data_IF_850450774907
#
_entry.id   IF_850450774907
#
_cell.length_a   1.000
_cell.length_b   1.000
_cell.length_c   1.000
_cell.angle_alpha   90.00
_cell.angle_beta   90.00
_cell.angle_gamma   90.00
#
_symmetry.space_group_name_H-M   'P 1'
#
loop_
_entity.id
_entity.type
_entity.pdbx_description
1 polymer ?
#
# COMPACT_ATOMS: atom_id res chain seq x y z
N UNK A 1 18.72 9.58 -1.44
CA UNK A 1 18.56 8.00 -2.03
C UNK A 1 16.70 8.16 -2.54
N UNK A 2 15.75 7.58 -1.13
CA UNK A 2 14.59 7.81 -1.91
C UNK A 2 13.36 8.83 -2.72
N UNK A 3 13.95 10.41 -2.03
CA UNK A 3 13.55 11.06 -2.89
C UNK A 3 13.55 11.70 -3.95
N UNK A 4 14.65 10.95 -4.59
CA UNK A 4 14.95 11.08 -6.12
C UNK A 4 14.48 10.34 -7.78
N UNK A 5 13.29 9.30 -6.71
CA UNK A 5 12.92 8.25 -7.58
C UNK A 5 11.75 9.05 -7.78
N UNK A 6 11.27 8.69 -9.34
CA UNK A 6 9.58 9.81 -9.64
C UNK A 6 8.77 8.65 -9.05
N UNK A 7 7.39 9.23 -9.66
CA UNK A 7 6.41 9.26 -8.63
C UNK A 7 5.91 8.20 -9.17
N UNK A 8 5.69 7.98 -10.41
CA UNK A 8 5.53 6.58 -11.46
C UNK A 8 6.10 5.04 -10.76
N UNK A 9 7.66 5.63 -10.63
CA UNK A 9 8.60 4.43 -10.03
C UNK A 9 8.29 3.88 -8.72
N UNK A 10 7.94 5.11 -7.81
CA UNK A 10 7.22 4.75 -5.96
C UNK A 10 6.09 4.23 -6.08
N UNK A 11 4.91 4.23 -7.03
CA UNK A 11 3.90 3.97 -7.53
C UNK A 11 3.76 2.53 -7.60
N UNK A 12 4.51 2.10 -8.44
CA UNK A 12 5.04 0.77 -8.90
C UNK A 12 5.56 -0.19 -8.08
N UNK A 13 6.71 0.18 -7.37
CA UNK A 13 7.05 -0.45 -6.20
C UNK A 13 5.95 -0.71 -5.05
N UNK A 14 5.27 0.55 -4.93
CA UNK A 14 4.16 0.30 -3.55
C UNK A 14 3.33 -0.74 -4.42
N UNK A 15 2.59 -1.23 -5.92
CA UNK A 15 2.04 -1.87 -6.28
C UNK A 15 2.48 -3.65 -6.15
N UNK A 16 4.33 -3.28 -6.70
CA UNK A 16 4.55 -4.67 -6.17
C UNK A 16 4.72 -5.35 -4.98
N UNK A 17 4.91 -4.64 -4.29
CA UNK A 17 4.97 -4.28 -2.43
C UNK A 17 3.56 -5.18 -1.79
N UNK A 18 2.47 -4.51 -2.20
CA UNK A 18 1.01 -4.98 -2.08
C UNK A 18 0.93 -6.54 -2.64
N UNK A 19 1.91 -6.57 -3.49
CA UNK A 19 0.93 -8.05 -4.05
C UNK A 19 1.87 -9.33 -3.29
N UNK A 20 2.83 -8.65 -2.98
CA UNK A 20 4.04 -9.86 -2.06
C UNK A 20 3.58 -9.98 -1.00
N UNK A 21 2.40 -9.74 -0.10
CA UNK A 21 2.20 -9.43 1.32
C UNK A 21 1.24 -11.28 1.28
N UNK A 22 2.24 -11.31 2.21
CA UNK A 22 1.83 -13.03 2.66
C UNK A 22 0.44 -12.74 3.73
N UNK A 23 -0.50 -13.14 3.29
CA UNK A 23 -2.00 -13.49 3.96
C UNK A 23 -2.72 -12.52 4.90
N UNK A 24 -3.92 -12.23 4.71
CA UNK A 24 -4.56 -10.74 5.00
C UNK A 24 -4.16 -10.35 6.63
N UNK A 25 -3.40 -11.36 7.15
CA UNK A 25 -3.89 -10.67 8.77
C UNK A 25 -3.12 -9.40 9.01
N UNK A 26 -3.24 -8.05 8.30
CA UNK A 26 -2.44 -6.94 9.15
C UNK A 26 -2.81 -5.85 8.25
N UNK A 27 -2.42 -4.47 8.96
CA UNK A 27 -2.71 -3.19 8.10
C UNK A 27 -1.76 -3.56 6.48
N UNK A 28 -2.86 -3.73 5.81
CA UNK A 28 -2.04 -4.03 4.44
C UNK A 28 -0.93 -2.88 3.61
N UNK A 29 -0.43 -3.06 2.81
CA UNK A 29 1.08 -2.39 2.53
C UNK A 29 0.08 -1.06 2.11
N UNK A 30 -1.02 -0.74 1.13
CA UNK A 30 -1.15 0.54 1.35
C UNK A 30 -1.81 1.67 2.10
N UNK A 31 -1.92 0.98 3.35
CA UNK A 31 -2.28 1.94 4.86
C UNK A 31 -0.71 2.28 5.39
N UNK A 32 0.41 0.59 5.14
CA UNK A 32 1.48 1.47 5.63
C UNK A 32 2.07 2.52 5.12
N UNK A 33 2.15 2.42 3.66
CA UNK A 33 2.89 3.63 3.13
C UNK A 33 2.36 5.44 2.85
N UNK A 34 1.01 5.21 3.62
CA UNK A 34 0.14 6.60 3.81
C UNK A 34 1.16 7.26 5.14
N UNK A 35 1.55 6.08 5.64
CA UNK A 35 2.50 6.85 6.85
C UNK A 35 4.01 7.72 7.47
N UNK A 36 4.32 6.62 5.77
CA UNK A 36 5.68 7.10 5.78
C UNK A 36 6.12 8.84 5.77
N UNK A 37 5.30 9.23 4.74
CA UNK A 37 5.62 11.24 4.75
C UNK A 37 4.21 11.41 3.60
N UNK A 38 4.39 12.61 3.84
CA UNK A 38 3.20 13.37 2.91
C UNK A 38 3.59 12.97 1.63
N UNK A 39 4.57 13.04 0.90
CA UNK A 39 4.56 12.38 -0.70
C UNK A 39 3.94 11.31 -1.07
N UNK A 40 4.64 10.22 0.43
CA UNK A 40 4.14 8.59 0.15
C UNK A 40 2.63 8.63 0.10
N UNK A 41 2.19 9.44 0.92
CA UNK A 41 0.49 9.45 1.40
C UNK A 41 -0.27 9.97 -0.12
N UNK A 42 0.59 10.87 -0.67
CA UNK A 42 -0.41 11.68 -1.98
C UNK A 42 -0.47 10.48 -3.12
N UNK A 43 0.46 10.20 -3.44
CA UNK A 43 0.91 8.89 -4.26
C UNK A 43 0.06 7.81 -4.44
N UNK A 44 0.25 7.41 -2.70
CA UNK A 44 -0.75 6.14 -2.49
C UNK A 44 -2.11 6.22 -2.75
N UNK A 45 -2.63 7.49 -2.04
CA UNK A 45 -4.02 7.59 -2.46
C UNK A 45 -4.02 7.95 -3.78
N UNK A 46 -3.68 9.02 -4.54
CA UNK A 46 -3.79 8.88 -6.38
C UNK A 46 -3.73 7.69 -6.69
N UNK A 47 -3.48 6.33 -6.33
CA UNK A 47 -3.39 5.40 -7.14
C UNK A 47 -4.51 4.40 -6.90
N UNK A 48 -5.72 4.26 -7.58
CA UNK A 48 -6.59 3.56 -7.15
C UNK A 48 -5.90 1.63 -7.33
N UNK A 49 -4.74 1.29 -7.91
CA UNK A 49 -4.55 0.32 -7.86
C UNK A 49 -4.24 -0.63 -7.10
N UNK A 50 -3.82 0.76 -5.76
CA UNK A 50 -3.06 0.07 -4.23
C UNK A 50 -4.33 -0.02 -3.15
N UNK A 51 -5.73 0.56 -3.89
CA UNK A 51 -7.21 0.09 -3.03
C UNK A 51 -7.79 -1.31 -3.65
N UNK A 52 -7.66 -1.45 -4.98
CA UNK A 52 -8.32 -2.60 -5.45
C UNK A 52 -8.58 -3.98 -4.88
N UNK A 53 -8.33 -3.79 -3.38
CA UNK A 53 -8.16 -5.29 -3.03
C UNK A 53 -8.21 -5.00 -1.27
N UNK A 54 -9.55 -5.04 -0.77
CA UNK A 54 -9.71 -4.82 0.83
C UNK A 54 -9.87 -6.75 1.26
N UNK A 55 -8.69 -6.71 1.70
CA UNK A 55 -9.08 -8.22 2.20
C UNK A 55 -9.77 -8.02 3.81
N UNK A 56 -10.53 -8.32 4.58
CA UNK A 56 -11.07 -8.35 5.76
C UNK A 56 -10.76 -9.15 6.64
N UNK A 57 -10.10 -9.75 7.65
CA UNK A 57 -10.25 -10.88 8.06
C UNK A 57 -11.15 -11.31 8.46
N UNK A 58 -10.94 -12.81 8.00
CA UNK A 58 -12.43 -13.24 8.13
C UNK A 58 -12.77 -13.18 9.82
N UNK A 59 -14.23 -13.01 9.74
CA UNK A 59 -15.04 -12.81 11.12
C UNK A 59 -14.54 -14.13 12.00
N UNK A 60 -14.08 -13.87 12.85
CA UNK A 60 -14.07 -15.20 14.06
C UNK A 60 -15.24 -14.95 15.00
N UNK A 61 -16.26 -15.33 14.94
CA UNK A 61 -17.41 -15.48 15.94
C UNK A 61 -17.12 -15.95 17.21
N UNK A 62 -16.50 -15.15 18.46
CA UNK A 62 -16.38 -15.89 20.02
C UNK A 62 -17.73 -16.86 20.00
#
# INVERSE_FOLDING_TARGET
>A
PIRWVPNEILCEIFVVAKADEPEPLGTGVGAVVTQVCARWRNIACAHPRLWSTFSFPPFAPH
#
